data_IF_203388586038
#
_entry.id   IF_203388586038
#
_cell.length_a   1.000
_cell.length_b   1.000
_cell.length_c   1.000
_cell.angle_alpha   90.00
_cell.angle_beta   90.00
_cell.angle_gamma   90.00
#
_symmetry.space_group_name_H-M   'P 1'
#
loop_
_entity.id
_entity.type
_entity.pdbx_description
1 polymer ?
#
# COMPACT_ATOMS: atom_id res chain seq x y z
N UNK A 1 -16.49 -1.15 5.06
CA UNK A 1 -16.16 -2.57 3.74
C UNK A 1 -15.65 -2.24 2.91
N UNK A 2 -14.30 -2.84 3.32
CA UNK A 2 -13.26 -2.62 1.46
C UNK A 2 -13.81 -4.54 1.03
N UNK A 3 -13.87 -4.27 0.00
CA UNK A 3 -14.59 -6.26 -0.98
C UNK A 3 -13.06 -6.88 -0.48
N UNK A 4 -12.02 -6.85 -0.73
CA UNK A 4 -10.92 -7.91 -0.12
C UNK A 4 -11.48 -8.82 1.29
N UNK A 5 -11.65 -7.60 2.21
CA UNK A 5 -12.23 -8.07 3.61
C UNK A 5 -13.46 -8.70 3.56
N UNK A 6 -14.41 -8.07 2.80
CA UNK A 6 -15.57 -8.52 2.39
C UNK A 6 -15.57 -10.02 2.32
N UNK A 7 -15.08 -9.81 1.20
CA UNK A 7 -15.03 -11.29 0.34
C UNK A 7 -13.78 -12.38 0.71
N UNK A 8 -12.60 -12.10 2.28
CA UNK A 8 -12.36 -13.09 3.16
C UNK A 8 -13.32 -13.84 4.11
N UNK A 9 -14.26 -12.41 4.64
CA UNK A 9 -15.25 -13.09 5.87
C UNK A 9 -16.10 -13.77 4.98
N UNK A 10 -16.52 -13.87 3.71
CA UNK A 10 -18.18 -14.34 3.07
C UNK A 10 -17.29 -15.87 2.83
N UNK A 11 -15.69 -15.76 2.40
CA UNK A 11 -15.36 -17.46 2.33
C UNK A 11 -15.18 -18.26 3.66
N UNK A 12 -15.16 -17.41 5.03
CA UNK A 12 -14.47 -17.97 6.15
C UNK A 12 -15.83 -19.18 6.46
N UNK A 13 -15.02 -20.58 6.49
CA UNK A 13 -16.50 -21.75 6.77
C UNK A 13 -16.43 -21.62 8.80
N UNK A 14 -17.96 -21.14 8.62
CA UNK A 14 -18.14 -21.15 10.45
C UNK A 14 -18.55 -22.58 10.57
N UNK A 15 -18.84 -23.41 9.87
CA UNK A 15 -19.48 -24.81 9.96
C UNK A 15 -18.51 -25.67 10.75
N UNK A 16 -17.37 -25.64 11.33
CA UNK A 16 -17.11 -25.67 12.61
C UNK A 16 -16.66 -25.02 13.49
N UNK A 17 -17.44 -24.73 13.78
CA UNK A 17 -17.44 -23.13 15.24
C UNK A 17 -16.49 -22.43 15.35
N UNK A 18 -15.73 -21.79 13.90
CA UNK A 18 -15.18 -20.80 13.48
C UNK A 18 -15.71 -19.32 13.65
N UNK A 19 -15.27 -18.64 14.33
CA UNK A 19 -15.37 -17.10 14.43
C UNK A 19 -14.62 -16.27 13.67
N UNK A 20 -14.65 -15.65 12.97
CA UNK A 20 -13.88 -14.42 12.40
C UNK A 20 -14.56 -12.85 12.75
N UNK A 21 -13.64 -12.37 13.34
CA UNK A 21 -13.77 -11.12 13.68
C UNK A 21 -12.60 -9.72 12.92
N UNK A 22 -13.31 -8.91 12.68
CA UNK A 22 -12.58 -7.39 12.02
C UNK A 22 -11.97 -6.42 13.00
N UNK A 23 -10.81 -6.24 12.70
CA UNK A 23 -10.46 -5.32 13.78
C UNK A 23 -9.86 -4.43 12.77
N UNK A 24 -10.28 -3.11 12.71
CA UNK A 24 -10.39 -2.35 11.51
C UNK A 24 -9.04 -0.97 12.25
N UNK A 25 -8.82 -0.69 13.42
CA UNK A 25 -8.02 0.14 14.21
C UNK A 25 -7.93 -0.09 15.41
N UNK A 26 -6.77 0.56 16.33
CA UNK A 26 -6.71 0.27 17.68
C UNK A 26 -7.39 -0.21 18.60
N UNK A 27 -8.74 0.71 18.75
CA UNK A 27 -9.83 0.88 19.78
C UNK A 27 -10.68 -0.11 19.46
N UNK A 28 -10.23 -1.32 18.61
CA UNK A 28 -11.21 -2.63 18.11
C UNK A 28 -9.99 -3.87 18.43
N UNK A 29 -9.13 -3.28 18.33
CA UNK A 29 -8.02 -4.05 18.66
C UNK A 29 -7.43 -4.63 20.39
N UNK A 30 -7.67 -3.49 21.20
CA UNK A 30 -8.27 -3.14 22.55
C UNK A 30 -9.44 -3.53 23.22
N UNK A 31 -10.69 -4.02 22.09
CA UNK A 31 -11.79 -4.20 22.47
C UNK A 31 -12.48 -5.77 22.40
N UNK A 32 -11.61 -6.59 20.82
CA UNK A 32 -12.30 -7.53 20.48
C UNK A 32 -12.44 -8.66 21.17
N UNK A 33 -13.25 -9.42 21.28
CA UNK A 33 -12.53 -10.49 22.48
C UNK A 33 -12.79 -12.15 21.75
N UNK A 34 -11.77 -12.90 21.91
CA UNK A 34 -11.48 -14.19 21.38
C UNK A 34 -11.39 -15.05 22.68
N UNK A 35 -12.70 -15.97 22.20
CA UNK A 35 -13.10 -17.09 23.23
C UNK A 35 -11.54 -17.81 23.63
N UNK A 36 -10.81 -18.37 22.78
CA UNK A 36 -9.68 -18.94 22.73
C UNK A 36 -8.52 -18.19 22.15
N UNK A 37 -7.77 -17.57 22.91
CA UNK A 37 -6.55 -17.05 22.11
C UNK A 37 -5.26 -17.66 21.58
N UNK A 38 -5.36 -19.19 21.98
CA UNK A 38 -4.00 -20.61 21.63
C UNK A 38 -4.69 -20.84 20.59
N UNK A 39 -5.53 -20.68 20.28
CA UNK A 39 -5.93 -21.48 18.48
C UNK A 39 -6.56 -19.99 17.57
N UNK A 40 -6.11 -19.34 18.22
CA UNK A 40 -6.72 -17.56 17.23
C UNK A 40 -5.56 -17.08 16.52
N UNK A 41 -5.61 -17.05 14.97
CA UNK A 41 -4.69 -16.11 14.15
C UNK A 41 -4.90 -15.35 14.08
N UNK A 42 -4.11 -14.44 13.47
CA UNK A 42 -4.80 -13.05 12.67
C UNK A 42 -4.01 -12.92 11.04
N UNK A 43 -4.62 -12.40 10.51
CA UNK A 43 -4.38 -12.24 8.72
C UNK A 43 -4.35 -10.62 8.44
N UNK A 44 -3.64 -10.23 7.44
CA UNK A 44 -4.00 -8.96 7.45
C UNK A 44 -3.98 -8.65 5.41
N UNK A 45 -4.96 -7.53 5.49
CA UNK A 45 -4.79 -7.43 3.71
C UNK A 45 -3.19 -7.07 3.59
N UNK A 46 -3.32 -6.89 2.15
CA UNK A 46 -1.82 -6.90 1.82
C UNK A 46 -1.40 -5.09 0.88
N UNK A 47 -2.49 -4.53 1.30
CA UNK A 47 -2.16 -3.02 0.89
C UNK A 47 -2.64 -2.29 2.34
N UNK A 48 -2.50 -2.56 3.37
CA UNK A 48 -2.79 -1.46 4.29
C UNK A 48 -1.23 -0.83 4.29
N UNK A 49 -1.32 0.14 5.77
CA UNK A 49 -0.23 0.80 6.23
C UNK A 49 0.53 0.23 6.93
N UNK A 50 1.52 -0.33 6.91
CA UNK A 50 2.54 -0.78 7.53
C UNK A 50 3.10 -0.19 9.29
N UNK A 51 2.92 0.65 9.33
CA UNK A 51 2.86 1.67 10.48
C UNK A 51 1.38 1.11 11.50
N UNK A 52 0.58 1.82 11.02
CA UNK A 52 -0.97 1.15 11.47
C UNK A 52 -0.96 -0.30 11.86
N UNK A 53 -0.60 -1.00 10.86
CA UNK A 53 -0.60 -2.69 10.71
C UNK A 53 0.46 -3.15 11.78
N UNK A 54 1.22 -2.31 12.27
CA UNK A 54 2.38 -2.91 13.26
C UNK A 54 1.65 -2.41 14.70
N UNK A 55 1.14 -1.43 14.79
CA UNK A 55 0.39 -0.91 15.68
C UNK A 55 -0.59 -1.91 16.58
N UNK A 56 -1.67 -1.97 15.77
CA UNK A 56 -2.75 -3.18 16.09
C UNK A 56 -2.16 -4.33 16.30
N UNK A 57 -1.11 -5.03 15.52
CA UNK A 57 -0.58 -6.73 15.85
C UNK A 57 0.00 -6.28 17.12
N UNK A 58 0.90 -5.43 17.65
CA UNK A 58 1.18 -5.45 18.93
C UNK A 58 0.48 -5.32 19.89
N UNK A 59 -0.57 -4.39 20.17
CA UNK A 59 -1.69 -4.34 21.11
C UNK A 59 -2.47 -5.69 20.96
N UNK A 60 -2.57 -6.69 20.06
CA UNK A 60 -3.41 -7.83 19.62
C UNK A 60 -2.42 -8.93 20.73
N UNK A 61 -0.76 -8.82 20.47
CA UNK A 61 -0.25 -9.68 21.08
C UNK A 61 0.21 -9.45 22.43
N UNK A 62 -0.38 -8.05 22.35
CA UNK A 62 0.12 -7.90 24.32
C UNK A 62 -1.05 -7.92 24.69
N UNK A 63 -2.53 -7.98 24.22
CA UNK A 63 -3.73 -8.97 25.06
C UNK A 63 -3.83 -10.05 25.12
N UNK A 64 -3.26 -10.81 23.58
CA UNK A 64 -3.25 -12.36 23.65
C UNK A 64 -1.86 -12.69 23.08
N UNK A 65 -1.04 -13.39 23.83
CA UNK A 65 0.36 -13.52 23.72
C UNK A 65 1.16 -14.82 22.92
N UNK A 66 0.11 -15.66 23.05
CA UNK A 66 -0.14 -17.26 22.07
C UNK A 66 -1.10 -16.84 20.75
N UNK A 67 -1.10 -15.61 20.43
CA UNK A 67 -2.01 -14.98 18.77
C UNK A 67 -0.84 -15.30 17.86
N UNK A 68 -1.79 -16.28 16.75
CA UNK A 68 -0.62 -16.90 15.96
C UNK A 68 -0.93 -15.55 14.81
N UNK A 69 0.42 -15.24 14.08
CA UNK A 69 0.11 -14.55 12.99
C UNK A 69 0.78 -15.31 11.39
N UNK A 70 0.83 -14.22 10.37
CA UNK A 70 1.13 -15.45 9.53
C UNK A 70 2.77 -15.60 9.15
N UNK A 71 3.55 -16.63 8.34
CA UNK A 71 4.81 -16.88 8.52
C UNK A 71 5.40 -15.88 7.97
N UNK A 72 5.03 -14.92 7.35
CA UNK A 72 5.54 -13.76 6.39
C UNK A 72 4.46 -12.53 6.59
N UNK A 73 5.05 -11.32 6.34
CA UNK A 73 4.52 -10.42 6.27
C UNK A 73 3.34 -10.41 5.33
N UNK A 74 1.99 -10.28 5.81
CA UNK A 74 0.71 -10.46 4.61
C UNK A 74 0.65 -9.06 3.52
N UNK A 75 1.53 -8.06 3.76
CA UNK A 75 1.22 -6.54 3.33
C UNK A 75 1.80 -7.46 1.89
N UNK A 76 1.99 -6.65 1.17
CA UNK A 76 2.69 -6.85 -0.32
C UNK A 76 4.04 -6.27 0.03
N UNK A 77 5.20 -6.80 -0.81
CA UNK A 77 6.54 -6.29 -0.56
C UNK A 77 6.64 -5.08 -1.41
N UNK A 78 6.05 -4.99 -2.57
CA UNK A 78 5.72 -3.97 -3.68
C UNK A 78 4.91 -2.97 -3.04
N UNK A 79 3.99 -3.22 -1.63
CA UNK A 79 3.21 -2.02 -0.82
C UNK A 79 4.25 -1.42 0.45
N UNK A 80 4.91 -2.36 0.68
CA UNK A 80 6.11 -1.86 1.81
C UNK A 80 7.10 -1.16 0.93
N UNK A 81 7.49 -1.47 -0.63
CA UNK A 81 8.29 -0.64 -0.80
C UNK A 81 8.34 0.55 -1.08
N UNK A 82 7.28 0.99 -1.35
CA UNK A 82 6.41 2.15 -1.82
C UNK A 82 6.00 2.72 -0.96
N UNK A 83 5.58 2.25 -0.01
CA UNK A 83 5.53 3.06 1.83
C UNK A 83 7.16 3.70 1.99
N UNK A 84 8.05 2.83 2.32
CA UNK A 84 9.83 3.09 2.44
C UNK A 84 9.94 4.44 1.03
N UNK A 85 9.53 4.24 0.15
CA UNK A 85 10.04 5.50 -1.04
C UNK A 85 8.84 6.55 -0.31
N UNK A 86 7.85 6.60 -0.34
CA UNK A 86 7.16 7.97 -0.18
C UNK A 86 7.91 8.62 1.73
N UNK A 87 7.76 7.81 2.15
CA UNK A 87 9.06 8.17 3.81
C UNK A 87 10.05 8.84 3.81
N UNK A 88 10.57 8.39 2.35
CA UNK A 88 12.51 9.13 2.18
C UNK A 88 11.30 10.60 1.37
N UNK A 89 10.58 10.59 0.38
CA UNK A 89 10.53 11.15 -0.80
C UNK A 89 9.89 12.39 0.26
N UNK A 90 8.85 11.96 0.46
CA UNK A 90 8.07 13.22 1.53
C UNK A 90 8.89 14.21 2.42
N UNK A 91 10.02 13.59 2.93
CA UNK A 91 11.01 14.71 3.69
C UNK A 91 11.67 15.73 2.99
N UNK A 92 11.73 15.09 1.72
CA UNK A 92 12.85 16.18 0.93
C UNK A 92 11.73 16.93 -0.15
N UNK A 93 10.63 16.66 -0.18
CA UNK A 93 9.84 17.20 -0.93
C UNK A 93 8.49 17.82 -0.01
N UNK A 94 8.12 19.33 -0.86
CA UNK A 94 7.00 19.90 -0.45
C UNK A 94 5.88 19.07 -0.77
N UNK A 95 5.73 18.73 -2.12
CA UNK A 95 4.47 17.95 -2.88
C UNK A 95 4.69 16.78 -3.50
N UNK A 96 3.90 15.70 -2.81
CA UNK A 96 4.20 13.95 -3.73
C UNK A 96 2.82 14.17 -4.58
N UNK A 97 2.95 13.83 -5.94
CA UNK A 97 2.11 13.34 -6.84
C UNK A 97 2.50 11.74 -6.58
N UNK A 98 1.30 10.90 -6.49
CA UNK A 98 0.98 9.89 -6.35
C UNK A 98 0.14 9.12 -7.64
N UNK A 99 0.51 8.66 -8.89
CA UNK A 99 0.20 8.56 -10.02
C UNK A 99 -0.61 6.38 -9.85
N UNK A 100 -2.17 7.06 -9.70
CA UNK A 100 -2.49 5.80 -9.60
C UNK A 100 -4.33 6.04 -9.73
N UNK A 101 -4.77 5.49 -9.29
CA UNK A 101 -6.34 5.28 -9.56
C UNK A 101 -6.95 5.68 -8.31
N UNK A 102 -8.09 6.56 -7.84
CA UNK A 102 -8.89 6.35 -6.69
C UNK A 102 -9.31 5.17 -5.89
N UNK A 103 -9.73 4.43 -6.48
CA UNK A 103 -10.26 2.99 -6.69
C UNK A 103 -9.24 1.94 -6.05
N UNK A 104 -7.44 2.08 -6.12
CA UNK A 104 -6.38 1.88 -5.83
C UNK A 104 -5.97 1.78 -4.29
N UNK A 105 -6.64 1.46 -2.96
CA UNK A 105 -6.11 1.24 -1.80
C UNK A 105 -4.67 1.81 -1.52
N UNK A 106 -3.24 0.46 -2.44
CA UNK A 106 -2.63 0.96 -2.14
C UNK A 106 -1.37 2.68 -2.65
N UNK A 107 -2.86 3.02 -3.65
CA UNK A 107 -2.40 4.45 -4.04
C UNK A 107 -2.95 5.77 -2.96
N UNK A 108 -4.01 5.01 -2.68
CA UNK A 108 -4.67 6.30 -1.31
C UNK A 108 -3.99 6.59 -0.10
N UNK A 109 -3.15 4.70 -0.40
CA UNK A 109 -2.02 4.96 0.77
C UNK A 109 -0.77 5.70 0.64
N UNK A 110 -0.42 5.72 0.19
CA UNK A 110 1.09 6.68 -0.61
C UNK A 110 0.32 7.80 -0.23
N UNK A 111 -0.28 8.50 -0.93
CA UNK A 111 -1.19 9.59 -0.53
C UNK A 111 -0.91 10.33 0.73
N UNK A 112 -2.60 9.26 1.22
CA UNK A 112 -2.31 9.36 3.15
C UNK A 112 -0.75 9.30 4.05
N UNK A 113 0.12 8.63 3.48
CA UNK A 113 1.28 8.99 4.47
C UNK A 113 1.54 9.80 4.29
N UNK A 114 2.06 10.07 2.84
CA UNK A 114 2.70 11.37 2.26
C UNK A 114 2.30 12.78 3.11
N UNK A 115 0.99 12.94 3.15
CA UNK A 115 0.30 13.77 3.93
C UNK A 115 0.30 14.20 5.41
N UNK A 116 0.73 12.44 6.00
CA UNK A 116 0.81 12.60 7.93
C UNK A 116 2.26 13.17 7.43
N UNK A 117 3.04 12.61 6.92
CA UNK A 117 4.55 13.31 7.15
C UNK A 117 4.88 14.60 6.69
N UNK A 118 3.93 15.30 6.52
CA UNK A 118 3.93 17.19 6.41
C UNK A 118 3.87 17.71 4.70
N UNK A 119 4.05 16.66 3.90
CA UNK A 119 3.93 17.02 2.44
C UNK A 119 2.32 17.77 2.05
N UNK A 120 2.74 18.56 1.00
CA UNK A 120 0.97 18.19 0.01
C UNK A 120 1.65 16.97 -0.53
N UNK A 121 0.13 16.72 -1.23
CA UNK A 121 -0.06 15.24 -1.74
C UNK A 121 -1.32 15.13 -2.39
N UNK A 122 -1.49 14.87 -3.56
CA UNK A 122 -2.30 14.65 -4.44
C UNK A 122 -2.16 12.99 -5.29
N UNK A 123 -3.07 12.49 -5.61
CA UNK A 123 -3.44 11.51 -6.49
C UNK A 123 -4.10 11.53 -7.58
N UNK A 124 -3.47 11.04 -8.78
CA UNK A 124 -3.66 11.50 -10.18
C UNK A 124 -3.69 9.79 -10.54
N UNK A 125 -4.61 10.40 -11.90
CA UNK A 125 -4.66 9.13 -12.92
C UNK A 125 -4.19 9.54 -13.92
N UNK A 126 -3.86 10.85 -14.31
CA UNK A 126 -2.74 11.32 -15.53
C UNK A 126 -2.34 12.16 -15.62
N UNK A 127 -1.11 13.17 -16.35
CA UNK A 127 -0.93 14.04 -16.35
C UNK A 127 -1.89 15.29 -16.14
N UNK A 128 -3.19 15.21 -17.46
CA UNK A 128 -4.30 16.39 -17.44
C UNK A 128 -5.02 16.70 -16.16
N UNK A 129 -4.62 16.05 -14.92
CA UNK A 129 -4.58 16.37 -13.68
C UNK A 129 -3.83 17.24 -12.28
N UNK A 130 -2.98 17.56 -13.57
CA UNK A 130 -2.08 18.36 -12.84
C UNK A 130 -2.18 19.76 -12.85
N UNK A 131 -2.41 20.68 -11.62
CA UNK A 131 -3.01 21.92 -11.39
C UNK A 131 -1.59 22.52 -11.33
N UNK A 132 -1.55 23.77 -12.40
CA UNK A 132 -0.46 24.22 -12.83
C UNK A 132 0.00 24.79 -11.56
N UNK A 133 -0.72 25.45 -10.69
CA UNK A 133 -0.72 26.05 -9.45
C UNK A 133 0.03 25.21 -8.56
N UNK A 134 -0.02 24.12 -8.12
CA UNK A 134 0.74 23.44 -7.63
C UNK A 134 2.32 22.97 -7.93
N UNK A 135 2.53 23.68 -8.95
CA UNK A 135 3.70 23.08 -9.25
C UNK A 135 4.44 24.95 -9.19
N UNK A 136 3.64 25.58 -9.62
CA UNK A 136 4.27 26.89 -9.36
C UNK A 136 4.60 27.35 -7.58
N UNK A 137 3.70 26.55 -6.81
CA UNK A 137 3.94 26.88 -5.02
C UNK A 137 4.79 25.99 -4.54
N UNK A 138 5.25 24.71 -5.35
CA UNK A 138 6.37 23.87 -4.53
C UNK A 138 7.95 24.31 -5.03
N UNK A 139 8.38 23.99 -3.86
CA UNK A 139 10.21 24.17 -4.48
C UNK A 139 10.78 22.87 -4.71
N UNK A 140 10.12 21.91 -4.57
CA UNK A 140 10.41 20.10 -4.79
C UNK A 140 9.44 19.09 -4.68
N UNK A 141 9.02 18.59 -5.78
CA UNK A 141 8.10 17.84 -5.87
C UNK A 141 9.02 16.00 -6.26
N UNK A 142 8.02 15.60 -5.60
CA UNK A 142 8.46 14.14 -5.43
C UNK A 142 7.12 13.42 -6.62
N UNK A 143 7.44 12.25 -7.23
CA UNK A 143 6.55 11.35 -8.42
C UNK A 143 6.47 10.69 -7.98
N UNK A 144 5.69 9.22 -7.14
CA UNK A 144 5.68 7.91 -6.97
C UNK A 144 4.14 7.49 -8.02
N UNK A 145 4.89 6.19 -7.88
CA UNK A 145 3.25 5.46 -8.40
C UNK A 145 2.38 4.17 -7.53
N UNK A 146 1.46 3.85 -7.87
CA UNK A 146 0.58 2.64 -7.17
C UNK A 146 1.17 1.48 -7.67
N UNK A 147 1.41 0.48 -7.11
CA UNK A 147 2.09 -0.42 -7.66
C UNK A 147 1.08 -1.26 -9.31
N UNK A 148 0.08 -0.59 -8.95
CA UNK A 148 -0.68 -1.33 -10.82
C UNK A 148 -0.65 0.11 -11.68
N UNK A 149 0.24 0.98 -11.72
CA UNK A 149 0.43 1.93 -12.36
C UNK A 149 1.12 1.86 -13.64
N UNK A 150 0.58 2.12 -14.82
CA UNK A 150 1.53 1.89 -15.63
C UNK A 150 2.72 2.95 -15.88
N UNK A 151 3.64 2.35 -16.12
CA UNK A 151 4.65 3.32 -16.69
C UNK A 151 5.08 4.52 -17.39
N UNK A 152 4.26 4.25 -17.93
CA UNK A 152 3.63 5.18 -19.64
C UNK A 152 3.22 6.44 -18.85
N UNK A 153 2.16 6.25 -18.14
CA UNK A 153 1.35 7.00 -17.49
C UNK A 153 2.39 8.14 -16.47
N UNK A 154 3.58 7.19 -15.91
CA UNK A 154 4.35 7.80 -14.50
C UNK A 154 5.50 8.99 -15.99
N UNK A 155 5.44 8.19 -16.99
CA UNK A 155 6.11 8.97 -17.99
C UNK A 155 5.73 10.36 -18.47
N UNK A 156 4.36 10.01 -18.70
CA UNK A 156 3.72 11.43 -19.47
C UNK A 156 3.18 12.42 -17.92
N UNK A 157 3.37 11.77 -16.98
CA UNK A 157 2.83 13.06 -15.75
C UNK A 157 4.39 13.55 -15.46
N UNK A 158 5.33 12.91 -15.56
CA UNK A 158 6.53 13.74 -15.53
C UNK A 158 7.74 14.64 -16.99
N UNK A 159 6.93 14.03 -18.01
CA UNK A 159 6.91 15.12 -19.32
C UNK A 159 5.79 16.27 -18.72
N UNK A 160 5.01 16.12 -18.42
CA UNK A 160 4.02 16.92 -17.76
C UNK A 160 4.46 18.34 -16.99
N UNK A 161 5.67 17.85 -16.01
CA UNK A 161 5.84 18.84 -14.40
C UNK A 161 7.32 19.21 -15.70
N UNK A 162 7.83 19.24 -16.70
CA UNK A 162 8.81 19.44 -17.38
C UNK A 162 8.19 20.66 -18.56
N UNK A 163 6.97 20.31 -18.66
CA UNK A 163 6.11 21.48 -19.85
C UNK A 163 5.85 22.53 -18.59
N UNK A 164 5.57 22.09 -17.52
CA UNK A 164 5.41 23.03 -16.35
C UNK A 164 6.03 24.27 -15.57
N UNK A 165 7.49 23.55 -15.88
CA UNK A 165 8.90 24.24 -15.84
C UNK A 165 9.44 23.52 -14.49
N UNK A 166 9.66 22.53 -14.20
CA UNK A 166 10.42 21.17 -13.64
C UNK A 166 11.66 21.55 -14.47
N UNK A 167 13.13 22.02 -13.60
CA UNK A 167 14.27 22.16 -14.91
C UNK A 167 14.88 21.29 -14.19
N UNK A 168 14.94 20.52 -12.96
CA UNK A 168 15.49 18.81 -12.17
C UNK A 168 14.78 17.77 -12.44
N UNK A 169 14.80 16.81 -12.93
CA UNK A 169 14.39 15.54 -12.86
C UNK A 169 15.45 14.60 -12.25
N UNK A 170 15.26 14.10 -11.54
CA UNK A 170 16.36 13.14 -10.42
C UNK A 170 15.23 11.74 -10.56
N UNK A 171 16.02 10.71 -10.93
CA UNK A 171 15.35 9.46 -10.30
C UNK A 171 15.92 9.01 -8.99
N UNK A 172 15.24 8.67 -7.68
CA UNK A 172 15.52 8.21 -6.58
C UNK A 172 15.95 6.50 -7.03
N UNK A 173 17.00 6.16 -5.92
CA UNK A 173 17.31 4.66 -6.34
C UNK A 173 16.63 3.80 -5.33
N UNK A 174 15.33 2.75 -5.65
CA UNK A 174 14.48 2.71 -5.09
C UNK A 174 15.22 0.94 -4.65
N UNK A 175 14.22 0.24 -4.01
CA UNK A 175 14.94 -1.21 -3.80
C UNK A 175 14.86 -2.15 -5.14
N UNK A 176 15.62 -2.66 -5.57
CA UNK A 176 15.76 -3.79 -6.95
C UNK A 176 14.28 -5.03 -5.97
N UNK A 177 13.55 -4.96 -6.91
CA UNK A 177 12.43 -5.67 -6.82
C UNK A 177 13.05 -6.71 -7.78
N UNK A 178 13.78 -8.16 -7.30
CA UNK A 178 14.13 -9.15 -8.20
C UNK A 178 13.13 -10.37 -8.00
N UNK A 179 11.73 -9.98 -7.38
CA UNK A 179 11.08 -10.99 -7.23
C UNK A 179 10.16 -11.35 -8.71
N UNK A 180 10.73 -12.73 -8.94
CA UNK A 180 9.74 -13.53 -9.81
C UNK A 180 8.51 -14.47 -9.51
N UNK A 181 7.58 -14.15 -10.11
CA UNK A 181 5.87 -15.07 -9.97
C UNK A 181 6.31 -16.15 -11.16
N UNK A 182 6.33 -17.77 -10.65
CA UNK A 182 6.23 -18.57 -11.66
C UNK A 182 5.03 -18.73 -12.21
N UNK A 183 5.33 -18.76 -13.63
CA UNK A 183 3.73 -19.19 -14.22
C UNK A 183 2.99 -20.56 -13.20
N UNK A 184 1.28 -20.33 -13.46
CA UNK A 184 0.59 -21.66 -12.92
C UNK A 184 1.21 -23.09 -13.87
N UNK A 185 1.43 -24.26 -13.32
CA UNK A 185 1.52 -25.30 -13.76
C UNK A 185 0.86 -25.53 -15.21
N UNK A 186 -0.31 -25.64 -14.92
CA UNK A 186 -0.85 -25.77 -16.31
C UNK A 186 -0.81 -25.11 -17.84
N UNK A 187 -0.37 -23.67 -17.48
CA UNK A 187 0.25 -22.23 -18.27
C UNK A 187 1.95 -22.34 -18.90
N UNK A 188 2.66 -23.47 -18.04
CA UNK A 188 3.63 -23.75 -18.44
C UNK A 188 3.75 -24.61 -19.44
N UNK A 189 3.80 -23.73 -21.26
CA UNK A 189 3.91 -24.27 -22.29
C UNK A 189 4.83 -25.06 -22.08
N UNK A 190 4.92 -26.69 -23.10
CA UNK A 190 5.43 -28.01 -22.82
C UNK A 190 6.67 -27.07 -24.16
N UNK A 191 7.54 -27.33 -23.84
CA UNK A 191 8.54 -26.81 -25.33
C UNK A 191 8.01 -27.35 -26.29
N UNK A 192 7.55 -26.93 -27.60
CA UNK A 192 7.14 -27.60 -28.41
C UNK A 192 8.81 -27.98 -29.54
N UNK A 193 8.99 -29.22 -29.41
CA UNK A 193 10.30 -30.20 -30.52
C UNK A 193 9.57 -29.37 -31.87
#
# INVERSE_FOLDING_TARGET
GHPEVEGTMGQFDTSRGGVMELVEDEDDAWTVDIADPKTASFVTQTTLSMDDTARIIDILRQRFPDIQGPRKDDICYATQNRQDAVKRLAFDNDLVLVVGSPNSSNSNRLKELAERLGAQSYLIDGPEQIDPRWVDEASAIAVTAGASAPENVVQAVCDRLRELGADHIGQETGVDESVQFSLPKELKLHPVD
#
